data_IF_621306839350
#
_entry.id   IF_621306839350
#
_cell.length_a   1.000
_cell.length_b   1.000
_cell.length_c   1.000
_cell.angle_alpha   90.00
_cell.angle_beta   90.00
_cell.angle_gamma   90.00
#
_symmetry.space_group_name_H-M   'P 1'
#
loop_
_entity.id
_entity.type
_entity.pdbx_description
1 polymer ?
#
# COMPACT_ATOMS: atom_id res chain seq x y z
N UNK A 1 -1.52 -14.33 11.08
CA UNK A 1 -1.91 -12.91 11.11
C UNK A 1 -3.26 -13.22 9.57
N UNK A 2 -4.47 -12.45 10.59
CA UNK A 2 -5.67 -13.05 9.56
C UNK A 2 -5.35 -12.10 8.14
N UNK A 3 -5.44 -10.91 8.47
CA UNK A 3 -5.08 -9.30 7.44
C UNK A 3 -4.11 -10.33 6.41
N UNK A 4 -2.87 -10.57 6.81
CA UNK A 4 -2.11 -10.56 5.38
C UNK A 4 -2.80 -11.96 4.35
N UNK A 5 -2.85 -13.45 4.92
CA UNK A 5 -3.72 -13.69 3.79
C UNK A 5 -4.72 -13.73 3.26
N UNK A 6 -5.99 -12.59 3.58
CA UNK A 6 -6.85 -12.49 2.97
C UNK A 6 -6.62 -10.98 1.97
N UNK A 7 -5.58 -10.23 2.50
CA UNK A 7 -5.03 -9.39 1.66
C UNK A 7 -4.20 -9.60 0.71
N UNK A 8 -3.38 -10.93 0.70
CA UNK A 8 -2.51 -11.71 -0.04
C UNK A 8 -3.37 -12.21 -1.40
N UNK A 9 -4.60 -13.12 -0.84
CA UNK A 9 -5.38 -13.33 -1.99
C UNK A 9 -5.95 -12.06 -2.74
N UNK A 10 -6.51 -11.57 -2.09
CA UNK A 10 -7.10 -10.33 -2.89
C UNK A 10 -6.14 -9.73 -4.14
N UNK A 11 -4.88 -9.23 -3.26
CA UNK A 11 -3.42 -9.08 -3.82
C UNK A 11 -3.12 -9.80 -5.48
N UNK A 12 -3.56 -11.00 -5.10
CA UNK A 12 -3.08 -11.78 -6.47
C UNK A 12 -4.03 -12.03 -7.40
N UNK A 13 -5.48 -11.64 -6.89
CA UNK A 13 -6.42 -11.38 -8.06
C UNK A 13 -6.40 -10.34 -8.86
N UNK A 14 -6.16 -9.52 -8.17
CA UNK A 14 -5.85 -7.71 -8.63
C UNK A 14 -4.98 -7.79 -9.40
N UNK A 15 -3.62 -8.89 -9.20
CA UNK A 15 -2.80 -8.39 -10.08
C UNK A 15 -2.92 -9.14 -11.22
N UNK A 16 -3.75 -10.11 -11.49
CA UNK A 16 -4.06 -10.99 -12.27
C UNK A 16 -4.87 -9.96 -13.41
N UNK A 17 -6.11 -9.75 -12.73
CA UNK A 17 -6.78 -8.88 -13.67
C UNK A 17 -6.13 -7.54 -14.31
N UNK A 18 -5.27 -6.92 -13.58
CA UNK A 18 -4.42 -5.63 -14.12
C UNK A 18 -3.66 -6.55 -14.70
N UNK A 19 -3.54 -7.61 -15.13
CA UNK A 19 -1.91 -7.97 -16.09
C UNK A 19 -0.77 -7.65 -15.38
N UNK A 20 -0.68 -7.45 -14.34
CA UNK A 20 0.70 -7.43 -13.12
C UNK A 20 1.93 -8.33 -12.66
N UNK A 21 2.67 -8.36 -12.74
CA UNK A 21 3.70 -9.42 -12.52
C UNK A 21 4.10 -9.06 -10.77
N UNK A 22 3.88 -9.79 -9.95
CA UNK A 22 4.36 -9.37 -8.61
C UNK A 22 5.92 -8.69 -8.56
N UNK A 23 6.58 -9.48 -9.16
CA UNK A 23 7.96 -9.16 -9.39
C UNK A 23 8.32 -7.64 -9.70
N UNK A 24 7.23 -7.30 -10.39
CA UNK A 24 7.80 -5.80 -11.33
C UNK A 24 7.34 -5.16 -10.57
N UNK A 25 5.93 -5.22 -10.09
CA UNK A 25 5.23 -4.10 -9.56
C UNK A 25 5.72 -3.17 -8.38
N UNK A 26 5.94 -2.05 -8.10
CA UNK A 26 6.20 -1.09 -7.00
C UNK A 26 4.96 -0.76 -5.99
N UNK A 27 5.23 -0.87 -4.88
CA UNK A 27 4.07 -1.26 -4.03
C UNK A 27 4.37 -0.22 -2.91
N UNK A 28 3.51 1.19 -2.30
CA UNK A 28 3.94 1.27 -1.04
C UNK A 28 2.85 1.34 -0.02
N UNK A 29 3.47 0.91 1.30
CA UNK A 29 2.52 0.73 2.15
C UNK A 29 2.58 1.38 3.58
N UNK A 30 1.36 1.83 3.40
CA UNK A 30 0.73 2.92 4.78
C UNK A 30 0.72 2.83 5.97
N UNK A 31 1.91 2.36 6.89
CA UNK A 31 1.82 2.04 8.03
C UNK A 31 2.82 0.76 8.42
N UNK A 32 3.02 0.67 9.65
CA UNK A 32 4.64 0.12 9.94
C UNK A 32 4.19 -0.31 11.56
N UNK A 33 2.85 -1.01 11.37
CA UNK A 33 2.62 -2.17 12.90
C UNK A 33 2.43 -3.52 11.79
N UNK A 34 2.08 -4.43 13.21
CA UNK A 34 2.49 -5.82 12.93
C UNK A 34 1.47 -6.04 11.97
N UNK A 35 0.47 -5.64 11.35
CA UNK A 35 -0.33 -5.90 10.39
C UNK A 35 0.04 -5.62 9.24
N UNK A 36 1.06 -4.48 8.49
CA UNK A 36 1.48 -4.15 7.44
C UNK A 36 2.55 -4.60 7.26
N UNK A 37 3.28 -5.05 8.71
CA UNK A 37 5.04 -5.77 8.24
C UNK A 37 4.66 -7.46 7.91
N UNK A 38 3.58 -7.91 8.33
CA UNK A 38 3.20 -9.42 8.07
C UNK A 38 2.71 -9.58 6.70
N UNK A 39 1.51 -8.63 6.46
CA UNK A 39 0.92 -8.45 5.19
C UNK A 39 2.31 -8.12 3.91
N UNK A 40 2.95 -7.41 4.41
CA UNK A 40 4.36 -6.85 3.30
C UNK A 40 5.36 -8.13 3.31
N UNK A 41 5.55 -8.65 4.39
CA UNK A 41 6.35 -10.04 4.57
C UNK A 41 5.40 -11.48 3.28
N UNK A 42 4.40 -11.36 3.64
CA UNK A 42 4.12 -12.35 3.13
C UNK A 42 3.48 -12.18 1.81
N UNK A 43 3.84 -10.73 1.03
CA UNK A 43 4.11 -10.52 -0.28
C UNK A 43 5.32 -10.75 -1.03
N UNK A 44 6.32 -10.50 0.20
CA UNK A 44 7.50 -10.37 -0.24
C UNK A 44 7.47 -12.10 -0.42
N UNK A 45 7.39 -12.94 0.14
CA UNK A 45 7.48 -14.76 0.00
C UNK A 45 6.65 -14.84 -0.90
N UNK A 46 5.45 -13.94 -1.42
CA UNK A 46 5.08 -14.06 -2.86
C UNK A 46 5.63 -14.31 -4.38
N UNK A 47 6.82 -13.41 -3.71
CA UNK A 47 7.64 -13.17 -5.45
C UNK A 47 8.07 -11.43 -4.91
N UNK A 48 6.75 -10.64 -4.13
CA UNK A 48 7.02 -9.44 -4.48
C UNK A 48 8.67 -8.94 -4.09
N UNK A 49 9.53 -8.02 -5.17
CA UNK A 49 10.69 -7.64 -4.59
C UNK A 49 11.02 -6.88 -3.37
N UNK A 50 11.81 -6.73 -2.53
CA UNK A 50 11.86 -5.74 -1.49
C UNK A 50 12.38 -4.45 -1.72
N UNK A 51 12.87 -4.23 -3.01
CA UNK A 51 13.33 -3.01 -3.83
C UNK A 51 12.28 -2.52 -4.20
N UNK A 52 11.15 -2.61 -4.32
CA UNK A 52 9.75 -2.54 -4.81
C UNK A 52 9.00 -1.68 -3.86
N UNK A 53 9.58 -2.03 -2.75
CA UNK A 53 8.53 -1.43 -2.08
C UNK A 53 9.09 -0.69 -0.78
N UNK A 54 8.21 0.58 -0.72
CA UNK A 54 8.68 1.96 0.16
C UNK A 54 7.29 1.84 1.37
N UNK A 55 7.78 1.58 2.54
CA UNK A 55 7.12 1.85 3.51
C UNK A 55 7.50 3.26 4.44
N UNK A 56 5.79 3.51 4.66
CA UNK A 56 5.36 4.87 5.59
C UNK A 56 4.82 4.89 6.70
N UNK A 57 5.39 5.23 7.88
CA UNK A 57 5.01 5.46 9.32
C UNK A 57 4.51 6.86 9.63
N UNK A 58 3.91 6.99 10.46
CA UNK A 58 3.65 8.48 11.04
C UNK A 58 4.42 9.33 10.70
N UNK A 59 5.59 9.47 10.86
CA UNK A 59 6.94 10.05 10.61
C UNK A 59 7.54 10.34 8.90
N UNK A 60 6.36 9.84 7.92
CA UNK A 60 6.81 9.27 6.88
C UNK A 60 7.76 8.31 6.70
N UNK A 61 8.34 8.47 5.18
CA UNK A 61 9.27 7.42 4.49
C UNK A 61 9.95 6.70 5.70
N UNK A 62 10.19 5.54 5.84
CA UNK A 62 11.07 4.52 6.58
C UNK A 62 12.17 4.46 5.83
N UNK A 63 13.36 5.48 5.78
CA UNK A 63 14.71 5.80 4.65
C UNK A 63 16.21 5.83 6.36
N UNK A 64 17.08 5.35 5.00
CA UNK A 64 18.43 5.45 5.89
C UNK A 64 18.80 6.90 6.72
N UNK A 65 17.75 7.70 6.10
CA UNK A 65 18.21 8.87 6.87
C UNK A 65 17.70 9.18 8.31
N UNK A 66 16.36 8.10 8.53
CA UNK A 66 15.91 7.84 9.49
C UNK A 66 16.38 7.46 11.22
N UNK A 67 16.46 8.38 12.23
CA UNK A 67 17.13 7.74 13.45
C UNK A 67 16.52 7.56 14.46
N UNK A 68 15.34 7.48 14.25
CA UNK A 68 14.11 7.03 15.38
C UNK A 68 13.75 6.09 14.83
N UNK A 69 14.21 4.88 14.06
CA UNK A 69 13.67 3.57 13.93
C UNK A 69 14.17 2.87 15.16
N UNK A 70 12.79 1.91 15.25
CA UNK A 70 13.25 0.60 15.92
C UNK A 70 13.72 -0.10 15.45
N UNK A 71 13.75 -1.82 16.01
CA UNK A 71 14.48 -3.32 15.36
C UNK A 71 13.86 -3.49 13.97
N UNK A 72 12.47 -3.38 14.34
CA UNK A 72 11.50 -4.02 13.46
C UNK A 72 11.42 -2.93 11.83
N UNK A 73 11.33 -1.69 12.18
CA UNK A 73 11.05 -0.43 10.91
C UNK A 73 12.18 -0.93 10.54
N UNK A 74 13.42 -1.32 11.02
CA UNK A 74 14.60 -0.95 9.94
C UNK A 74 14.65 -2.38 9.12
N UNK A 75 14.10 -3.51 9.26
CA UNK A 75 13.96 -4.29 7.97
C UNK A 75 13.21 -3.55 7.18
N UNK A 76 12.64 -2.19 7.04
CA UNK A 76 11.59 -1.87 6.20
C UNK A 76 12.51 -0.71 5.26
N UNK A 77 13.55 -0.75 5.53
CA UNK A 77 14.26 0.63 5.14
C UNK A 77 14.36 0.63 3.69
N UNK A 78 13.97 1.76 3.19
CA UNK A 78 14.48 2.02 1.55
C UNK A 78 15.71 2.39 1.29
N UNK A 79 16.55 2.07 0.29
CA UNK A 79 17.52 2.87 -0.18
C UNK A 79 17.69 4.08 -0.77
N UNK A 80 16.53 4.41 -1.43
CA UNK A 80 15.85 5.16 -2.49
C UNK A 80 15.78 6.76 -1.23
N UNK A 81 16.68 7.53 -2.03
CA UNK A 81 16.87 8.81 -1.36
C UNK A 81 15.90 9.54 -2.18
N UNK A 82 15.29 10.01 -2.97
CA UNK A 82 14.65 10.85 -3.69
C UNK A 82 13.15 10.77 -3.08
N UNK A 83 12.46 9.56 -2.29
CA UNK A 83 11.13 9.69 -1.52
C UNK A 83 11.30 10.05 -0.66
N UNK A 84 10.88 11.20 -0.46
CA UNK A 84 10.99 11.90 1.71
C UNK A 84 9.36 11.57 1.83
N UNK A 85 8.73 11.91 0.95
CA UNK A 85 6.81 11.96 1.88
C UNK A 85 6.25 10.67 0.84
N UNK A 86 5.13 10.23 0.99
CA UNK A 86 3.70 9.53 0.77
C UNK A 86 3.57 9.97 -0.66
N UNK A 87 3.25 11.18 -0.59
CA UNK A 87 3.27 11.44 -2.02
C UNK A 87 3.71 11.55 -3.08
N UNK A 88 5.09 11.67 -2.93
CA UNK A 88 6.45 10.79 -3.37
C UNK A 88 6.50 9.39 -3.68
N UNK A 89 6.20 8.53 -2.65
CA UNK A 89 6.20 7.23 -3.12
C UNK A 89 4.96 6.99 -3.54
N UNK A 90 3.82 7.67 -3.80
CA UNK A 90 2.67 7.19 -4.72
C UNK A 90 2.75 7.52 -6.11
N UNK A 91 3.66 8.46 -6.32
CA UNK A 91 3.96 8.77 -7.79
C UNK A 91 4.16 7.64 -8.84
N UNK A 92 3.56 7.05 -9.92
CA UNK A 92 3.99 6.04 -10.56
C UNK A 92 3.95 4.51 -9.69
N UNK A 93 3.40 4.61 -7.98
CA UNK A 93 3.14 2.73 -7.67
C UNK A 93 1.95 2.41 -8.56
N UNK A 94 2.04 0.85 -8.07
CA UNK A 94 1.53 0.02 -8.51
C UNK A 94 0.16 -0.52 -8.00
N UNK A 95 0.78 -0.38 -6.73
CA UNK A 95 0.32 -0.70 -5.61
C UNK A 95 0.08 0.40 -4.47
N UNK A 96 -1.09 0.43 -3.68
CA UNK A 96 -0.98 1.16 -2.17
C UNK A 96 -1.68 0.03 -1.44
N UNK A 97 -0.81 0.08 -0.33
CA UNK A 97 -1.93 -0.90 0.70
C UNK A 97 -1.73 -0.37 2.26
N UNK A 98 -2.83 0.52 2.43
CA UNK A 98 -3.20 1.36 3.85
C UNK A 98 -3.84 0.29 5.12
N UNK A 99 -2.95 0.47 6.06
CA UNK A 99 -3.14 0.03 7.23
C UNK A 99 -3.03 0.85 8.48
N UNK A 100 -3.11 2.00 8.57
CA UNK A 100 -2.79 3.12 9.17
C UNK A 100 -3.94 4.05 9.70
N UNK A 101 -3.95 5.45 9.07
CA UNK A 101 -5.02 6.21 9.62
C UNK A 101 -5.53 6.88 8.33
N UNK A 102 -6.91 7.34 8.86
CA UNK A 102 -7.99 7.72 8.20
C UNK A 102 -7.76 8.85 7.33
N UNK A 103 -7.94 9.11 5.80
CA UNK A 103 -7.84 10.11 5.03
C UNK A 103 -6.37 10.65 4.42
N UNK A 104 -5.43 10.19 4.79
CA UNK A 104 -3.99 9.76 4.71
C UNK A 104 -3.75 10.27 2.92
N UNK A 105 -4.65 9.53 2.26
CA UNK A 105 -4.70 9.34 1.05
C UNK A 105 -5.36 10.02 -0.05
N UNK A 106 -5.04 11.24 -0.77
CA UNK A 106 -5.98 12.15 -1.09
C UNK A 106 -5.86 11.46 -2.97
N UNK A 107 -7.27 11.83 -3.58
CA UNK A 107 -7.95 12.03 -4.92
C UNK A 107 -6.22 12.47 -5.68
N UNK A 108 -5.15 13.16 -5.50
CA UNK A 108 -4.31 13.93 -6.37
C UNK A 108 -3.39 12.37 -6.36
N UNK A 109 -2.78 11.68 -5.02
CA UNK A 109 -1.87 10.93 -4.96
C UNK A 109 -2.42 9.62 -5.48
N UNK A 110 -3.73 9.43 -5.89
CA UNK A 110 -4.50 7.97 -6.62
C UNK A 110 -4.32 8.34 -7.96
N UNK A 111 -3.79 9.42 -8.47
CA UNK A 111 -4.21 9.91 -9.83
C UNK A 111 -3.04 9.93 -10.18
N UNK A 112 -2.07 10.27 -9.63
CA UNK A 112 -0.20 9.86 -9.59
C UNK A 112 -0.02 8.83 -9.81
N UNK A 113 -0.72 7.50 -9.51
CA UNK A 113 -0.08 6.34 -9.38
C UNK A 113 0.00 6.15 -11.02
N UNK A 114 1.04 4.43 -11.29
CA UNK A 114 0.78 3.98 -12.44
C UNK A 114 -0.62 3.91 -13.23
N UNK A 115 -0.74 3.48 -14.76
CA UNK A 115 -1.98 2.98 -14.69
C UNK A 115 -2.32 1.50 -14.18
N UNK A 116 -3.62 0.92 -14.20
CA UNK A 116 -4.06 0.17 -13.28
C UNK A 116 -3.53 0.37 -12.53
N UNK A 117 -4.18 0.55 -11.12
CA UNK A 117 -3.46 0.80 -9.99
C UNK A 117 -4.35 0.03 -8.94
N UNK A 118 -4.10 -0.70 -8.25
CA UNK A 118 -4.43 -1.14 -6.98
C UNK A 118 -4.52 -0.77 -5.58
N UNK A 119 -5.60 -0.21 -5.06
CA UNK A 119 -5.49 0.58 -4.01
C UNK A 119 -6.24 -0.11 -2.78
N UNK A 120 -5.56 -0.80 -1.66
CA UNK A 120 -6.33 -1.18 -0.95
C UNK A 120 -6.12 -0.93 0.46
N UNK A 121 -7.47 0.08 0.90
CA UNK A 121 -7.35 1.18 2.12
C UNK A 121 -7.81 -0.05 3.19
N UNK A 122 -7.45 -0.45 4.15
CA UNK A 122 -7.95 -1.20 5.13
C UNK A 122 -8.10 -0.79 6.06
N UNK A 123 -7.63 0.00 6.54
CA UNK A 123 -7.92 0.86 8.05
C UNK A 123 -9.76 1.13 8.03
N UNK A 124 -10.19 0.41 9.59
CA UNK A 124 -11.29 0.55 9.75
C UNK A 124 -11.18 1.77 11.26
N UNK A 125 -12.59 2.15 11.69
CA UNK A 125 -13.88 1.96 10.77
C UNK A 125 -13.81 3.54 9.38
N UNK A 126 -12.35 3.80 10.10
CA UNK A 126 -12.13 4.88 8.62
C UNK A 126 -10.85 4.49 7.62
N UNK A 127 -11.11 4.35 6.45
CA UNK A 127 -10.21 4.22 6.03
C UNK A 127 -9.34 5.28 5.61
N UNK A 128 -7.73 4.61 4.45
CA UNK A 128 -7.26 5.72 4.52
C UNK A 128 -7.71 6.86 3.00
N UNK A 129 -8.77 6.15 2.41
CA UNK A 129 -9.67 6.98 1.56
C UNK A 129 -10.62 6.70 1.41
N UNK A 130 -11.88 7.27 1.34
CA UNK A 130 -13.29 6.64 1.37
C UNK A 130 -13.35 5.91 -0.21
N UNK A 131 -14.38 4.88 -0.28
CA UNK A 131 -14.54 4.18 -2.00
C UNK A 131 -15.16 4.96 -2.48
N UNK A 132 -16.37 6.20 -2.25
CA UNK A 132 -16.60 7.07 -3.42
C UNK A 132 -15.46 8.30 -4.17
N UNK A 133 -14.07 8.68 -2.78
CA UNK A 133 -13.57 9.52 -3.46
C UNK A 133 -11.96 8.61 -4.37
N UNK A 134 -12.07 7.39 -4.09
CA UNK A 134 -11.45 6.02 -4.85
C UNK A 134 -11.89 6.23 -6.20
N UNK A 135 -12.72 5.34 -6.21
CA UNK A 135 -14.17 5.05 -7.67
C UNK A 135 -13.81 6.93 -8.58
N UNK A 136 -13.94 7.82 -7.71
CA UNK A 136 -14.08 8.81 -8.65
C UNK A 136 -12.88 9.30 -8.78
N UNK A 137 -11.66 8.79 -8.65
CA UNK A 137 -10.46 9.45 -8.51
C UNK A 137 -10.04 9.02 -10.12
N UNK A 138 -10.23 7.58 -10.64
CA UNK A 138 -10.06 7.41 -11.73
C UNK A 138 -10.76 5.85 -12.57
N UNK A 139 -10.96 5.67 -13.58
CA UNK A 139 -11.83 4.72 -13.92
C UNK A 139 -11.14 3.09 -14.07
N UNK A 140 -10.12 3.05 -14.56
CA UNK A 140 -8.94 1.86 -13.94
C UNK A 140 -8.40 0.80 -12.61
N UNK A 141 -8.66 1.62 -11.84
CA UNK A 141 -8.66 1.16 -10.01
C UNK A 141 -9.32 -0.02 -10.03
N UNK A 142 -8.18 -0.85 -9.34
CA UNK A 142 -9.48 -1.93 -8.64
C UNK A 142 -8.82 -1.08 -6.86
N UNK A 143 -10.13 -1.22 -6.49
CA UNK A 143 -9.80 -0.62 -4.92
C UNK A 143 -10.70 -1.95 -4.06
N UNK A 144 -10.16 -1.98 -2.94
CA UNK A 144 -10.34 -2.85 -1.59
C UNK A 144 -10.96 -2.31 -0.27
N UNK A 145 -11.29 -2.74 0.43
CA UNK A 145 -11.30 -1.68 1.72
C UNK A 145 -11.44 -2.92 3.03
N UNK A 146 -11.37 -2.28 3.98
CA UNK A 146 -11.60 -3.28 5.57
C UNK A 146 -12.94 -3.33 6.21
N UNK A 147 -13.95 -1.99 4.98
CA UNK A 147 -15.11 -1.83 5.40
C UNK A 147 -16.29 -2.88 4.92
N UNK A 148 -16.95 -3.29 5.47
CA UNK A 148 -18.04 -4.70 5.16
C UNK A 148 -19.51 -3.78 4.87
N UNK A 149 -19.51 -2.93 4.53
CA UNK A 149 -20.51 -2.04 3.91
C UNK A 149 -20.10 -1.64 2.25
N UNK A 150 -19.34 -2.14 2.04
CA UNK A 150 -18.60 -2.22 0.47
C UNK A 150 -18.52 -3.45 -0.13
N UNK A 151 -18.98 -3.50 -1.47
CA UNK A 151 -18.86 -4.64 -1.99
C UNK A 151 -17.40 -5.31 -2.36
N UNK A 152 -16.31 -4.57 -1.87
CA UNK A 152 -15.01 -5.24 -1.96
C UNK A 152 -14.79 -4.92 -1.13
N UNK A 153 -14.94 -5.96 0.46
CA UNK A 153 -14.30 -6.07 1.64
C UNK A 153 -13.07 -7.27 1.42
N UNK A 154 -11.96 -6.32 2.32
CA UNK A 154 -10.90 -7.40 2.77
C UNK A 154 -10.77 -7.67 4.17
#
# INVERSE_FOLDING_TARGET
HGTAIISAAGLLNALELQGKDIKEVKMVVNGAGAAAMACTNLYRALGMRRSNIIMCDSKGVISSSRKDLNPYKEKFVTERTDIVTLADAMKGADIFLGLSVADVLTTEMVRSMAPRPIVFALANPNPEISYEKAMASRPDIIFATGRSDYPNQI
#
